data_IF_316629083200
#
_entry.id   IF_316629083200
#
_cell.length_a   1.000
_cell.length_b   1.000
_cell.length_c   1.000
_cell.angle_alpha   90.00
_cell.angle_beta   90.00
_cell.angle_gamma   90.00
#
_symmetry.space_group_name_H-M   'P 1'
#
loop_
_entity.id
_entity.type
_entity.pdbx_description
1 polymer ?
#
# COMPACT_ATOMS: atom_id res chain seq x y z
N UNK A 1 -42.24 14.91 -1.63
CA UNK A 1 -40.59 14.39 -1.46
C UNK A 1 -39.80 13.94 -2.69
N UNK A 2 -39.10 14.80 -3.32
CA UNK A 2 -38.40 14.58 -4.58
C UNK A 2 -37.12 14.16 -3.91
N UNK A 3 -36.63 12.92 -4.67
CA UNK A 3 -35.48 11.83 -4.57
C UNK A 3 -34.90 13.23 -5.06
N UNK A 4 -33.49 13.76 -4.45
CA UNK A 4 -32.32 14.17 -4.70
C UNK A 4 -31.31 13.15 -5.60
N UNK A 5 -31.02 13.74 -6.92
CA UNK A 5 -30.32 12.86 -7.60
C UNK A 5 -29.05 13.44 -7.35
N UNK A 6 -28.37 12.33 -6.69
CA UNK A 6 -26.69 13.12 -6.75
C UNK A 6 -25.73 13.39 -7.86
N UNK A 7 -24.98 14.08 -7.33
CA UNK A 7 -24.23 15.06 -8.61
C UNK A 7 -23.49 13.18 -9.20
N UNK A 8 -23.26 13.20 -10.60
CA UNK A 8 -22.59 12.47 -10.98
C UNK A 8 -21.07 12.94 -11.32
N UNK A 9 -20.44 12.14 -10.83
CA UNK A 9 -19.22 12.34 -10.87
C UNK A 9 -18.75 12.02 -12.01
N UNK A 10 -18.04 12.37 -13.39
CA UNK A 10 -17.55 11.91 -14.71
C UNK A 10 -16.95 10.37 -14.44
N UNK A 11 -17.57 9.49 -14.98
CA UNK A 11 -17.12 8.17 -14.94
C UNK A 11 -15.33 8.24 -14.97
N UNK A 12 -14.57 7.98 -14.46
CA UNK A 12 -13.09 7.61 -14.81
C UNK A 12 -13.35 6.39 -16.13
N UNK A 13 -12.32 7.00 -17.02
CA UNK A 13 -12.17 5.77 -18.57
C UNK A 13 -11.55 4.81 -18.39
N UNK A 14 -10.78 4.89 -17.08
CA UNK A 14 -10.67 3.03 -16.71
C UNK A 14 -10.89 2.47 -16.18
N UNK A 15 -12.02 2.36 -15.77
CA UNK A 15 -13.00 1.87 -14.94
C UNK A 15 -13.90 0.33 -15.82
N UNK A 16 -13.56 -1.29 -15.34
CA UNK A 16 -14.28 -2.20 -15.89
C UNK A 16 -15.23 -2.45 -14.44
N UNK A 17 -15.90 -3.42 -15.10
CA UNK A 17 -16.55 -4.15 -14.05
C UNK A 17 -16.30 -4.43 -12.73
N UNK A 18 -16.88 -4.38 -11.54
CA UNK A 18 -16.33 -4.60 -10.14
C UNK A 18 -17.82 -5.13 -9.14
N UNK A 19 -17.42 -6.02 -8.63
CA UNK A 19 -18.24 -6.46 -7.40
C UNK A 19 -18.45 -5.42 -6.12
N UNK A 20 -19.82 -5.13 -5.92
CA UNK A 20 -20.19 -4.35 -4.29
C UNK A 20 -19.05 -4.89 -2.97
N UNK A 21 -18.73 -4.02 -2.50
CA UNK A 21 -17.96 -4.00 -0.74
C UNK A 21 -18.99 -3.39 0.02
N UNK A 22 -18.83 -4.71 0.55
CA UNK A 22 -20.13 -4.49 2.02
C UNK A 22 -19.21 -4.55 3.49
N UNK A 23 -20.15 -4.02 4.64
CA UNK A 23 -19.36 -4.27 5.54
C UNK A 23 -20.38 -3.60 7.05
N UNK A 24 -20.03 -3.69 8.28
CA UNK A 24 -20.69 -3.76 9.07
C UNK A 24 -20.32 -2.47 9.99
N UNK A 25 -21.35 -1.74 10.29
CA UNK A 25 -21.03 -0.26 11.55
C UNK A 25 -20.36 -0.80 12.73
N UNK A 26 -18.94 -1.14 13.14
CA UNK A 26 -18.66 -1.31 14.23
C UNK A 26 -19.01 -0.33 15.44
N UNK A 27 -18.65 1.05 15.13
CA UNK A 27 -18.86 2.20 16.04
C UNK A 27 -19.40 3.49 15.18
N UNK A 28 -20.44 4.27 15.74
CA UNK A 28 -20.83 5.47 15.23
C UNK A 28 -20.40 6.90 15.94
N UNK A 29 -20.30 7.66 15.22
CA UNK A 29 -19.61 8.92 15.61
C UNK A 29 -20.66 10.09 15.52
N UNK A 30 -20.99 10.50 15.84
CA UNK A 30 -21.87 12.31 16.55
C UNK A 30 -21.52 13.35 16.18
N UNK A 31 -20.13 13.61 15.65
CA UNK A 31 -19.70 15.00 15.57
C UNK A 31 -19.14 15.43 14.22
N UNK A 32 -19.18 16.90 13.90
CA UNK A 32 -18.49 17.48 12.77
C UNK A 32 -17.15 18.50 13.14
N UNK A 33 -16.47 18.96 12.34
CA UNK A 33 -15.43 19.56 12.12
C UNK A 33 -15.47 20.68 11.18
N UNK A 34 -15.09 22.03 11.24
CA UNK A 34 -15.16 22.92 10.07
C UNK A 34 -13.62 23.23 9.70
N UNK A 35 -12.44 22.86 10.47
CA UNK A 35 -11.02 22.59 10.02
C UNK A 35 -10.04 22.00 10.63
N UNK A 36 -10.67 20.20 9.76
CA UNK A 36 -9.99 18.91 9.91
C UNK A 36 -8.76 18.64 9.36
N UNK A 37 -8.80 19.74 8.24
CA UNK A 37 -7.66 19.39 7.61
C UNK A 37 -7.01 18.16 6.58
N UNK A 38 -8.03 17.44 6.21
CA UNK A 38 -7.85 16.05 5.54
C UNK A 38 -7.59 16.44 4.58
N UNK A 39 -6.92 15.95 3.81
CA UNK A 39 -6.11 15.62 2.15
C UNK A 39 -6.25 14.49 1.49
N UNK A 40 -6.93 14.79 0.10
CA UNK A 40 -7.26 13.78 -1.09
C UNK A 40 -6.26 13.25 -1.34
N UNK A 41 -5.89 11.84 -1.04
CA UNK A 41 -4.91 10.80 -1.73
C UNK A 41 -4.81 10.86 -3.26
N UNK A 42 -3.69 10.58 -3.44
CA UNK A 42 -4.17 10.84 -5.14
C UNK A 42 -4.85 9.54 -5.92
N UNK A 43 -4.76 8.50 -5.67
CA UNK A 43 -5.15 7.55 -6.20
C UNK A 43 -7.03 7.08 -5.76
N UNK A 44 -7.72 7.29 -6.85
CA UNK A 44 -9.14 7.68 -6.99
C UNK A 44 -9.49 6.12 -6.19
N UNK A 45 -9.34 4.82 -6.52
CA UNK A 45 -9.63 3.43 -5.71
C UNK A 45 -8.70 3.14 -4.77
N UNK A 46 -9.04 2.00 -3.92
CA UNK A 46 -8.22 1.42 -3.09
C UNK A 46 -9.43 0.10 -2.94
N UNK A 47 -8.11 -0.97 -2.75
CA UNK A 47 -8.15 -2.35 -2.52
C UNK A 47 -8.95 -2.49 -1.22
N UNK A 48 -9.85 -2.87 -0.68
CA UNK A 48 -9.63 -3.51 0.94
C UNK A 48 -10.32 -4.91 0.99
N UNK A 49 -9.92 -4.93 2.45
CA UNK A 49 -9.84 -7.01 2.60
C UNK A 49 -10.50 -6.44 3.49
N UNK A 50 -11.54 -8.22 3.69
CA UNK A 50 -12.49 -8.37 4.35
C UNK A 50 -11.80 -8.52 5.69
N UNK A 51 -12.14 -7.79 7.23
CA UNK A 51 -12.29 -7.48 8.60
C UNK A 51 -10.99 -6.37 8.66
N UNK A 52 -10.64 -5.41 7.46
CA UNK A 52 -10.45 -4.21 7.68
C UNK A 52 -11.38 -3.42 8.26
N UNK A 53 -11.02 -2.38 8.93
CA UNK A 53 -11.90 -1.39 9.86
C UNK A 53 -11.20 0.29 9.46
N UNK A 54 -12.62 0.62 8.76
CA UNK A 54 -11.89 2.29 8.28
C UNK A 54 -13.23 3.12 8.43
N UNK A 55 -12.73 4.30 8.80
CA UNK A 55 -13.74 5.63 9.32
C UNK A 55 -14.47 6.32 8.11
N UNK A 56 -15.50 6.56 8.05
CA UNK A 56 -16.54 7.04 7.27
C UNK A 56 -16.75 8.52 7.73
N UNK A 57 -16.64 9.14 6.78
CA UNK A 57 -16.66 10.35 6.50
C UNK A 57 -16.96 11.31 5.75
N UNK A 58 -18.20 11.98 6.43
CA UNK A 58 -18.93 13.11 4.67
C UNK A 58 -18.09 14.24 4.81
N UNK A 59 -18.15 14.80 3.50
CA UNK A 59 -18.45 15.87 3.10
C UNK A 59 -18.96 16.58 2.16
N UNK A 60 -19.04 18.14 2.21
CA UNK A 60 -19.52 18.74 0.98
C UNK A 60 -18.38 19.31 -0.34
N UNK A 61 -17.33 18.50 0.19
CA UNK A 61 -16.28 19.29 -1.00
C UNK A 61 -16.64 18.26 -2.44
N UNK A 62 -16.12 19.01 -3.17
CA UNK A 62 -16.12 18.25 -4.76
C UNK A 62 -15.14 18.39 -5.33
N UNK A 63 -14.19 19.19 -5.03
CA UNK A 63 -12.84 19.04 -5.92
C UNK A 63 -11.94 17.73 -5.95
N UNK A 64 -11.50 16.82 -6.81
CA UNK A 64 -11.26 15.49 -6.77
C UNK A 64 -9.78 15.75 -7.03
N UNK A 65 -8.68 16.88 -7.26
CA UNK A 65 -7.47 17.14 -7.24
C UNK A 65 -6.49 16.38 -6.11
N UNK A 66 -5.68 15.78 -6.51
CA UNK A 66 -4.63 14.72 -5.25
C UNK A 66 -4.17 16.24 -4.61
N UNK A 67 -4.10 15.79 -3.04
CA UNK A 67 -3.71 16.78 -1.86
C UNK A 67 -4.42 18.21 -1.95
N UNK A 68 -6.07 18.40 -2.67
CA UNK A 68 -7.04 18.76 -2.24
C UNK A 68 -6.95 19.08 -0.86
N UNK A 69 -7.40 20.06 0.23
CA UNK A 69 -7.91 20.23 1.37
C UNK A 69 -9.36 20.25 1.84
N UNK A 70 -9.58 19.26 2.68
CA UNK A 70 -11.07 18.57 3.27
C UNK A 70 -10.78 19.35 4.73
N UNK A 71 -11.40 20.37 5.07
CA UNK A 71 -11.84 20.91 6.54
C UNK A 71 -13.44 20.74 6.87
N UNK A 72 -14.29 20.84 6.08
CA UNK A 72 -15.04 20.54 6.55
C UNK A 72 -16.23 19.59 6.54
N UNK A 73 -16.20 18.38 7.41
CA UNK A 73 -16.46 16.87 7.11
C UNK A 73 -17.40 16.76 8.61
N UNK A 74 -18.26 15.40 8.67
CA UNK A 74 -18.97 14.98 9.55
C UNK A 74 -18.97 13.49 9.57
N UNK A 75 -18.71 13.06 10.93
CA UNK A 75 -18.00 11.71 11.08
C UNK A 75 -19.57 10.32 11.16
N UNK A 76 -19.21 9.68 10.44
CA UNK A 76 -20.46 8.94 10.56
C UNK A 76 -20.24 7.47 11.33
N UNK A 77 -18.87 7.01 11.34
CA UNK A 77 -19.00 5.92 12.44
C UNK A 77 -17.03 4.92 11.55
N UNK A 78 -16.77 3.87 11.79
CA UNK A 78 -16.12 3.10 11.39
C UNK A 78 -16.92 1.61 10.97
N UNK A 79 -16.80 1.17 9.76
CA UNK A 79 -16.97 0.40 8.88
C UNK A 79 -16.23 -1.11 9.18
N UNK A 80 -16.34 -2.21 9.63
CA UNK A 80 -15.36 -3.71 9.62
C UNK A 80 -16.21 -4.12 8.20
N UNK A 81 -15.29 -3.92 7.01
CA UNK A 81 -15.46 -4.68 5.95
C UNK A 81 -15.55 -6.31 6.21
N UNK A 82 -17.13 -6.47 5.23
CA UNK A 82 -17.22 -7.75 5.38
C UNK A 82 -16.88 -8.70 4.19
N UNK A 83 -16.50 -8.22 2.98
CA UNK A 83 -15.13 -8.75 1.67
C UNK A 83 -14.30 -8.01 1.18
N UNK A 84 -13.84 -8.61 0.68
CA UNK A 84 -12.64 -8.10 -0.20
C UNK A 84 -13.29 -7.53 -1.48
N UNK A 85 -12.58 -6.27 -1.39
CA UNK A 85 -13.02 -5.75 -3.31
C UNK A 85 -11.76 -4.49 -3.48
N UNK A 86 -12.19 -3.75 -4.37
CA UNK A 86 -12.47 -2.12 -4.60
C UNK A 86 -13.21 -1.26 -4.17
N UNK A 87 -12.67 -0.25 -3.38
CA UNK A 87 -14.06 0.82 -3.60
C UNK A 87 -13.16 1.71 -4.19
N UNK A 88 -14.08 2.51 -4.94
CA UNK A 88 -13.93 3.40 -6.50
C UNK A 88 -14.42 5.00 -5.97
N UNK A 89 -13.49 5.96 -6.13
CA UNK A 89 -14.63 7.13 -6.63
C UNK A 89 -15.40 6.86 -7.17
N UNK A 90 -16.66 7.67 -7.14
CA UNK A 90 -18.06 7.49 -7.62
C UNK A 90 -19.23 6.42 -7.15
N UNK A 91 -18.35 5.18 -6.61
CA UNK A 91 -19.23 4.26 -5.53
C UNK A 91 -20.41 4.94 -4.83
N UNK A 92 -21.47 4.10 -4.93
CA UNK A 92 -22.55 4.63 -4.09
C UNK A 92 -22.45 3.84 -3.11
N UNK A 93 -22.55 4.51 -1.88
CA UNK A 93 -22.39 4.60 -0.34
C UNK A 93 -23.87 4.28 0.55
N UNK A 94 -24.19 3.22 0.63
CA UNK A 94 -25.40 3.22 1.39
C UNK A 94 -24.98 2.31 2.68
N UNK A 95 -26.02 3.10 3.70
CA UNK A 95 -26.37 2.13 5.24
C UNK A 95 -27.34 2.38 5.64
N UNK A 96 -27.81 0.71 6.06
CA UNK A 96 -28.87 0.20 6.30
C UNK A 96 -29.77 0.52 5.39
N UNK A 97 -29.44 0.51 3.81
CA UNK A 97 -30.44 0.29 2.67
C UNK A 97 -30.55 1.52 2.35
N UNK A 98 -30.34 2.85 2.82
CA UNK A 98 -30.40 4.35 2.59
C UNK A 98 -29.27 5.14 1.78
N UNK A 99 -29.24 5.15 1.14
CA UNK A 99 -28.08 5.97 -0.05
C UNK A 99 -27.77 7.66 1.05
N UNK A 100 -26.30 7.31 1.28
CA UNK A 100 -25.48 8.75 2.21
C UNK A 100 -25.07 9.92 1.15
N UNK A 101 -24.43 8.88 0.10
CA UNK A 101 -23.22 9.57 -0.54
C UNK A 101 -22.60 8.70 -1.90
N UNK A 102 -21.85 9.77 -2.50
CA UNK A 102 -20.70 9.17 -2.78
C UNK A 102 -19.16 8.94 -2.64
N UNK A 103 -18.42 7.91 -2.68
CA UNK A 103 -16.99 7.98 -2.76
C UNK A 103 -16.37 9.28 -3.48
N UNK A 104 -15.92 10.00 -2.35
CA UNK A 104 -14.88 11.17 -3.30
C UNK A 104 -13.48 10.81 -3.00
N UNK A 105 -12.62 9.66 -2.11
CA UNK A 105 -12.23 9.25 -2.83
C UNK A 105 -11.57 9.05 -1.05
N UNK A 106 -9.93 8.73 -0.80
CA UNK A 106 -9.03 8.62 0.73
C UNK A 106 -8.56 9.89 1.53
N UNK A 107 -8.75 9.27 2.64
CA UNK A 107 -7.31 10.21 3.42
C UNK A 107 -6.32 9.36 4.21
N UNK A 108 -5.03 9.24 4.31
CA UNK A 108 -4.52 8.34 5.09
C UNK A 108 -3.57 9.30 5.97
N UNK A 109 -4.94 10.24 7.04
CA UNK A 109 -3.85 11.10 7.84
C UNK A 109 -3.42 9.80 9.50
N UNK A 110 -4.42 9.00 9.41
CA UNK A 110 -4.20 7.74 10.26
C UNK A 110 -3.84 6.36 10.16
N UNK A 111 -3.07 6.34 8.85
CA UNK A 111 -2.43 5.79 8.10
C UNK A 111 -1.10 5.35 9.08
N UNK A 112 -0.78 3.70 9.10
CA UNK A 112 -1.29 2.40 9.14
C UNK A 112 -2.36 1.94 9.77
N UNK A 113 -3.08 2.84 10.43
CA UNK A 113 -4.13 2.07 11.30
C UNK A 113 -5.29 1.76 10.73
N UNK A 114 -5.94 3.03 9.74
CA UNK A 114 -6.94 2.95 9.05
C UNK A 114 -7.23 4.05 8.03
N UNK A 115 -8.01 4.13 7.20
CA UNK A 115 -7.98 5.38 6.04
C UNK A 115 -9.36 5.65 6.64
N UNK A 116 -9.49 6.80 5.71
CA UNK A 116 -10.69 7.99 6.45
C UNK A 116 -11.27 7.51 4.59
N UNK A 117 -12.49 7.10 4.83
CA UNK A 117 -13.30 7.02 3.14
C UNK A 117 -13.94 8.15 3.27
N UNK A 118 -13.59 9.25 2.28
CA UNK A 118 -14.54 10.21 2.30
C UNK A 118 -15.64 10.05 1.26
N UNK A 119 -16.66 10.44 1.83
CA UNK A 119 -17.94 10.39 0.85
C UNK A 119 -18.11 11.77 0.77
N UNK A 120 -19.02 12.46 -0.87
CA UNK A 120 -19.34 13.59 -1.08
C UNK A 120 -20.95 13.26 -0.67
N UNK A 121 -21.75 14.26 0.14
CA UNK A 121 -22.90 14.22 0.55
C UNK A 121 -23.15 15.75 0.30
N UNK A 122 -24.01 16.38 0.21
CA UNK A 122 -24.93 18.19 -0.33
C UNK A 122 -24.35 18.86 1.10
N UNK A 123 -24.63 18.06 2.06
CA UNK A 123 -24.12 18.77 3.57
C UNK A 123 -23.42 17.59 4.53
N UNK A 124 -22.32 17.96 5.21
CA UNK A 124 -21.56 16.71 6.14
C UNK A 124 -22.81 16.50 7.63
N UNK A 125 -22.93 15.09 6.98
CA UNK A 125 -23.20 14.19 7.78
C UNK A 125 -22.97 13.39 9.35
N UNK A 126 -23.31 12.86 10.21
CA UNK A 126 -22.85 12.51 11.18
C UNK A 126 -23.69 11.23 11.22
N UNK A 127 -22.87 10.29 12.22
CA UNK A 127 -24.12 9.11 12.93
C UNK A 127 -25.57 9.44 13.01
N UNK A 128 -25.73 10.70 13.79
CA UNK A 128 -26.68 11.28 14.80
C UNK A 128 -27.69 11.50 13.64
N UNK A 129 -27.48 12.10 13.11
CA UNK A 129 -28.35 12.85 11.96
C UNK A 129 -29.22 11.73 11.31
N UNK A 130 -27.94 10.61 10.72
CA UNK A 130 -28.75 9.57 10.28
C UNK A 130 -29.58 8.84 11.29
N UNK A 131 -29.48 8.80 12.30
CA UNK A 131 -29.84 7.76 13.14
C UNK A 131 -29.27 6.42 13.02
N UNK A 132 -27.47 6.40 13.17
CA UNK A 132 -26.69 4.98 12.93
C UNK A 132 -26.77 4.58 14.18
N UNK A 133 -27.10 3.27 14.09
CA UNK A 133 -26.61 2.24 15.02
C UNK A 133 -25.52 1.21 14.36
N UNK A 134 -24.59 0.65 15.69
CA UNK A 134 -23.78 -0.27 14.85
C UNK A 134 -24.47 -1.55 14.63
N UNK A 135 -23.98 -2.20 13.88
CA UNK A 135 -24.32 -3.63 13.01
C UNK A 135 -25.23 -3.02 11.60
N UNK A 136 -25.57 -2.20 11.66
CA UNK A 136 -26.01 -1.67 10.86
C UNK A 136 -24.95 -1.87 9.00
N UNK A 137 -25.60 -2.88 8.11
CA UNK A 137 -25.06 -2.89 6.65
C UNK A 137 -24.54 -1.63 6.01
N UNK A 138 -23.24 -1.67 5.78
CA UNK A 138 -22.70 -0.24 4.64
C UNK A 138 -22.23 -1.56 3.29
N UNK A 139 -22.41 -0.42 2.17
CA UNK A 139 -22.56 -1.50 0.96
C UNK A 139 -21.98 0.24 0.07
N UNK A 140 -20.56 -0.58 -0.41
CA UNK A 140 -20.03 0.04 -1.61
C UNK A 140 -20.71 0.04 -3.23
N UNK A 141 -21.23 0.57 -3.35
CA UNK A 141 -21.76 -0.30 -5.15
C UNK A 141 -21.42 0.78 -6.18
N UNK A 142 -21.04 -0.05 -7.14
CA UNK A 142 -20.61 0.27 -8.41
C UNK A 142 -21.57 1.52 -8.69
N UNK A 143 -20.55 2.68 -9.51
CA UNK A 143 -21.60 4.11 -9.93
C UNK A 143 -22.27 2.62 -11.58
N UNK A 144 -23.87 3.03 -11.09
CA UNK A 144 -24.39 2.32 -13.16
C UNK A 144 -23.99 2.46 -13.86
N UNK A 145 -23.51 1.54 -14.63
CA UNK A 145 -23.18 1.63 -15.44
C UNK A 145 -23.96 2.51 -17.05
N UNK A 146 -23.49 2.56 -17.69
CA UNK A 146 -23.92 3.45 -19.14
C UNK A 146 -24.02 1.97 -19.67
N UNK A 147 -24.73 1.39 -20.82
CA UNK A 147 -24.49 0.47 -21.05
C UNK A 147 -23.54 0.25 -22.15
N UNK A 148 -22.33 0.03 -22.01
CA UNK A 148 -21.07 -0.22 -23.62
C UNK A 148 -21.91 -0.79 -24.62
N UNK A 149 -22.28 -0.15 -25.65
CA UNK A 149 -23.03 -0.84 -27.19
C UNK A 149 -21.78 -1.30 -27.89
N UNK A 150 -20.54 -1.64 -27.61
CA UNK A 150 -19.66 -1.67 -28.31
C UNK A 150 -19.17 -3.44 -28.25
N UNK A 151 -19.10 -4.29 -29.52
CA UNK A 151 -19.18 -5.04 -29.44
C UNK A 151 -17.51 -5.17 -29.42
N UNK A 152 -16.93 -5.94 -28.16
CA UNK A 152 -15.47 -5.82 -28.29
C UNK A 152 -15.00 -7.28 -28.20
N UNK A 153 -14.58 -7.52 -29.77
CA UNK A 153 -13.91 -8.56 -30.30
C UNK A 153 -12.25 -9.06 -29.01
N UNK A 154 -12.66 -9.93 -28.08
CA UNK A 154 -11.13 -10.49 -27.37
C UNK A 154 -10.61 -10.60 -28.54
N UNK A 155 -9.50 -9.38 -28.07
CA UNK A 155 -8.13 -9.63 -28.35
C UNK A 155 -7.55 -10.76 -26.87
N UNK A 156 -7.43 -11.90 -26.88
CA UNK A 156 -6.41 -12.64 -26.16
C UNK A 156 -4.84 -12.44 -26.09
N UNK A 157 -4.96 -10.85 -24.99
CA UNK A 157 -4.06 -10.54 -24.86
C UNK A 157 -3.93 -11.47 -23.62
N UNK A 158 -2.58 -12.04 -23.22
CA UNK A 158 -2.45 -12.50 -21.60
C UNK A 158 -2.65 -11.41 -20.88
N UNK A 159 -3.28 -11.23 -19.95
CA UNK A 159 -2.59 -10.47 -19.23
C UNK A 159 -1.74 -9.93 -18.25
N UNK A 160 -0.70 -9.43 -18.31
CA UNK A 160 0.53 -9.55 -17.47
C UNK A 160 0.16 -9.40 -16.04
N UNK A 161 0.91 -10.96 -15.92
CA UNK A 161 1.03 -11.24 -14.48
C UNK A 161 0.74 -10.44 -13.13
N UNK A 162 -0.44 -10.60 -12.47
CA UNK A 162 -0.19 -9.50 -11.39
C UNK A 162 -0.10 -10.65 -10.01
N UNK A 163 0.99 -10.96 -9.81
CA UNK A 163 1.15 -11.97 -8.46
C UNK A 163 0.93 -11.63 -6.93
N UNK A 164 1.17 -10.43 -7.04
CA UNK A 164 1.07 -9.29 -5.39
C UNK A 164 -0.70 -9.37 -5.30
N UNK A 165 -1.81 -9.40 -6.19
CA UNK A 165 -2.78 -8.75 -6.46
C UNK A 165 -3.63 -10.15 -6.32
N UNK A 166 -2.92 -11.21 -7.17
CA UNK A 166 -3.51 -12.14 -7.34
C UNK A 166 -2.95 -13.51 -6.58
N UNK A 167 -2.44 -13.32 -5.58
CA UNK A 167 -2.55 -14.00 -4.11
C UNK A 167 -1.80 -12.99 -2.77
N UNK A 168 -2.70 -12.15 -1.98
CA UNK A 168 -2.66 -11.04 -1.62
C UNK A 168 -1.99 -11.93 -0.38
N UNK A 169 -2.65 -12.84 0.01
CA UNK A 169 -2.68 -13.49 1.29
C UNK A 169 -0.63 -14.31 2.06
N UNK A 170 -0.26 -14.36 0.65
CA UNK A 170 1.10 -14.72 0.08
C UNK A 170 1.86 -13.36 0.55
N UNK A 171 1.38 -12.58 -0.33
CA UNK A 171 2.22 -11.01 -0.57
C UNK A 171 2.25 -10.60 1.30
N UNK A 172 0.90 -10.63 1.69
CA UNK A 172 0.69 -10.27 3.25
C UNK A 172 2.26 -10.89 4.32
N UNK A 173 1.67 -12.25 4.10
CA UNK A 173 2.79 -12.98 4.64
C UNK A 173 4.37 -12.59 4.41
N UNK A 174 4.57 -12.05 2.93
CA UNK A 174 5.83 -11.93 2.92
C UNK A 174 6.67 -10.28 3.46
N UNK A 175 5.46 -9.24 3.07
CA UNK A 175 5.26 -8.04 4.41
C UNK A 175 5.79 -8.56 5.60
N UNK A 176 4.93 -9.47 6.04
CA UNK A 176 5.26 -9.58 7.89
C UNK A 176 6.63 -10.10 7.82
N UNK A 177 7.73 -10.82 6.71
CA UNK A 177 8.81 -11.51 7.19
C UNK A 177 9.52 -10.22 7.08
N UNK A 178 9.42 -9.21 6.02
CA UNK A 178 10.39 -8.33 5.29
C UNK A 178 10.20 -7.57 6.72
N UNK A 179 9.34 -6.92 7.53
CA UNK A 179 9.56 -5.94 8.77
C UNK A 179 9.76 -6.94 9.96
N UNK A 180 9.68 -8.21 10.20
CA UNK A 180 10.25 -9.02 11.33
C UNK A 180 11.76 -9.24 11.09
N UNK A 181 12.52 -8.70 9.69
CA UNK A 181 13.74 -8.69 9.65
C UNK A 181 13.93 -7.59 10.42
N UNK A 182 13.55 -6.72 10.43
CA UNK A 182 13.97 -5.54 10.98
C UNK A 182 14.23 -5.04 12.25
N UNK A 183 12.69 -5.44 13.03
CA UNK A 183 12.59 -5.34 14.39
C UNK A 183 13.50 -5.42 15.43
N UNK A 184 13.64 -4.61 16.23
CA UNK A 184 15.08 -4.89 17.36
C UNK A 184 16.10 -4.54 16.61
N UNK A 185 16.40 -4.52 15.79
CA UNK A 185 17.71 -3.71 14.78
C UNK A 185 17.84 -2.23 15.23
N UNK A 186 19.16 -1.90 15.57
CA UNK A 186 19.82 -0.29 15.50
C UNK A 186 19.43 0.35 14.40
N UNK A 187 19.19 1.74 14.93
CA UNK A 187 18.63 2.30 13.48
C UNK A 187 19.87 2.16 12.82
N UNK A 188 21.14 2.55 12.91
CA UNK A 188 22.12 1.97 12.05
C UNK A 188 21.83 0.62 10.78
N UNK A 189 21.84 -0.55 11.70
CA UNK A 189 21.79 -1.79 10.96
C UNK A 189 20.27 -1.67 10.30
N UNK A 190 19.57 -1.15 10.53
CA UNK A 190 18.05 -0.69 9.66
C UNK A 190 18.52 0.16 8.44
N UNK A 191 19.60 0.99 8.41
CA UNK A 191 20.00 1.62 7.27
C UNK A 191 21.00 0.69 6.42
N UNK A 192 21.79 -0.19 6.89
CA UNK A 192 22.23 -0.95 6.07
C UNK A 192 21.28 -1.95 5.71
N UNK A 193 20.21 -2.21 6.34
CA UNK A 193 19.68 -3.53 5.75
C UNK A 193 18.60 -3.18 4.16
N UNK A 194 18.45 -1.53 4.69
CA UNK A 194 17.97 -0.87 3.17
C UNK A 194 19.20 -0.78 2.55
N UNK A 195 20.21 -0.84 2.40
CA UNK A 195 21.15 -0.81 1.40
C UNK A 195 21.79 -2.29 1.00
N UNK A 196 22.05 -3.36 1.94
CA UNK A 196 21.51 -4.43 1.00
C UNK A 196 20.16 -4.45 0.25
N UNK A 197 19.08 -4.04 0.61
CA UNK A 197 17.93 -4.24 -0.41
C UNK A 197 18.35 -3.59 -1.66
N UNK A 198 18.56 -2.44 -1.68
CA UNK A 198 19.16 -1.74 -2.89
C UNK A 198 19.80 -2.75 -3.77
N UNK A 199 21.18 -3.12 -3.31
CA UNK A 199 22.33 -3.37 -3.51
C UNK A 199 21.38 -5.01 -4.64
N UNK A 200 20.81 -5.67 -3.55
CA UNK A 200 19.92 -6.64 -3.78
C UNK A 200 19.26 -6.92 -5.24
N UNK A 201 18.52 -5.84 -5.18
CA UNK A 201 17.30 -5.11 -6.45
C UNK A 201 18.12 -5.00 -7.67
N UNK A 202 19.31 -3.84 -7.50
CA UNK A 202 20.15 -3.50 -8.61
C UNK A 202 20.80 -4.53 -9.28
N UNK A 203 21.33 -5.77 -8.50
CA UNK A 203 22.06 -7.17 -8.82
C UNK A 203 20.96 -7.58 -9.95
N UNK A 204 19.13 -7.93 -8.88
CA UNK A 204 17.90 -8.72 -9.69
C UNK A 204 17.48 -7.80 -11.31
N UNK A 205 17.59 -6.50 -11.24
CA UNK A 205 17.15 -5.64 -12.07
C UNK A 205 15.96 -5.38 -11.50
N UNK A 206 15.38 -5.54 -10.89
CA UNK A 206 13.97 -5.22 -10.31
C UNK A 206 14.11 -3.65 -10.52
N UNK A 207 13.62 -2.96 -11.39
CA UNK A 207 13.57 -1.68 -11.40
C UNK A 207 12.62 -0.76 -10.33
N UNK A 208 11.66 -1.56 -10.21
CA UNK A 208 10.48 -1.04 -9.19
C UNK A 208 11.09 -0.97 -7.33
N UNK A 209 12.03 -1.68 -7.59
CA UNK A 209 12.02 -2.52 -6.14
C UNK A 209 13.99 -1.46 -6.17
N UNK A 210 14.55 -1.27 -7.39
CA UNK A 210 15.22 -0.73 -6.80
C UNK A 210 15.02 0.96 -6.71
N UNK A 211 14.11 1.87 -7.10
CA UNK A 211 13.69 2.85 -7.09
C UNK A 211 13.15 2.35 -5.08
N UNK A 212 12.02 1.73 -4.93
CA UNK A 212 11.78 1.86 -3.40
C UNK A 212 13.09 1.64 -2.69
N UNK A 213 14.06 1.09 -2.99
CA UNK A 213 15.01 0.85 -1.82
C UNK A 213 15.71 2.10 -1.64
N UNK A 214 16.24 2.75 -3.06
CA UNK A 214 16.78 4.07 -3.01
C UNK A 214 16.30 5.07 -1.75
N UNK A 215 14.55 5.40 -2.10
CA UNK A 215 14.31 5.92 -1.25
C UNK A 215 13.77 5.75 -0.13
N UNK A 216 13.86 4.48 0.40
CA UNK A 216 13.68 4.02 1.77
C UNK A 216 15.20 4.07 2.71
N UNK A 217 16.11 4.19 1.64
CA UNK A 217 17.60 4.06 1.90
C UNK A 217 18.17 5.18 2.63
N UNK A 218 17.58 6.66 1.37
CA UNK A 218 17.88 7.93 1.65
C UNK A 218 17.02 8.55 3.28
N UNK A 219 16.06 7.77 3.52
CA UNK A 219 15.12 7.79 4.34
C UNK A 219 15.44 7.36 5.50
N UNK A 220 16.17 6.31 5.70
CA UNK A 220 16.81 6.11 6.83
C UNK A 220 18.07 6.55 7.20
N UNK A 221 18.71 7.46 6.09
CA UNK A 221 19.44 8.55 6.38
C UNK A 221 20.96 8.14 5.83
N UNK A 222 20.88 7.17 5.13
CA UNK A 222 22.37 6.96 3.77
C UNK A 222 22.48 7.66 3.27
N UNK A 223 23.51 8.03 3.50
CA UNK A 223 24.43 9.30 2.31
C UNK A 223 24.38 9.09 0.77
N UNK A 224 23.84 9.59 0.24
CA UNK A 224 23.74 9.64 -1.28
C UNK A 224 24.67 9.34 -1.96
N UNK A 225 25.86 9.65 -1.59
CA UNK A 225 27.50 9.13 -2.28
C UNK A 225 27.56 8.18 -1.96
N UNK A 226 27.22 6.98 -0.75
CA UNK A 226 26.87 6.09 -0.50
C UNK A 226 26.18 5.20 -1.89
N UNK A 227 25.37 5.34 -2.12
CA UNK A 227 24.10 4.87 -2.88
C UNK A 227 24.47 5.31 -4.09
N UNK A 228 25.48 6.23 -4.71
CA UNK A 228 26.14 6.28 -6.26
C UNK A 228 27.25 5.21 -6.38
N UNK A 229 28.20 4.97 -5.28
CA UNK A 229 28.79 3.80 -5.35
C UNK A 229 29.08 2.86 -5.32
N UNK A 230 27.40 2.39 -4.78
CA UNK A 230 27.32 0.82 -4.73
C UNK A 230 26.88 -0.07 -5.33
N UNK A 231 27.26 0.22 -6.69
CA UNK A 231 27.33 -0.43 -8.12
C UNK A 231 28.77 -1.09 -8.04
N UNK A 232 29.51 -0.19 -7.26
CA UNK A 232 31.00 -0.49 -7.15
C UNK A 232 31.82 -0.99 -6.26
N UNK A 233 30.48 -1.09 -5.45
CA UNK A 233 31.76 -1.37 -3.70
C UNK A 233 32.48 -1.85 -3.29
N UNK A 234 32.65 -3.13 -4.03
CA UNK A 234 34.25 -3.62 -3.84
C UNK A 234 35.42 -2.94 -3.67
N UNK A 235 35.22 -1.95 -5.08
CA UNK A 235 36.54 -0.72 -4.99
C UNK A 235 36.10 0.67 -4.90
N UNK A 236 35.03 1.19 -3.81
CA UNK A 236 34.75 1.75 -2.94
C UNK A 236 35.16 2.26 -2.42
N UNK A 237 35.60 3.42 -1.45
CA UNK A 237 36.63 3.74 -0.04
C UNK A 237 34.88 4.24 0.92
N UNK A 238 34.03 4.03 0.05
CA UNK A 238 32.67 4.65 1.19
C UNK A 238 32.22 3.68 2.09
N UNK A 239 32.46 2.48 1.60
CA UNK A 239 31.81 1.29 2.53
C UNK A 239 32.84 0.71 3.89
N UNK A 240 31.97 0.67 4.95
CA UNK A 240 33.03 -0.06 6.28
C UNK A 240 33.45 -1.49 6.36
N UNK A 241 34.47 -2.22 7.08
CA UNK A 241 34.53 -3.66 7.12
C UNK A 241 32.99 -4.12 7.27
N UNK A 242 32.21 -3.36 8.11
CA UNK A 242 31.32 -4.29 8.57
C UNK A 242 29.80 -4.13 7.54
N UNK A 243 30.11 -3.17 7.00
CA UNK A 243 29.11 -3.02 4.89
C UNK A 243 29.67 -3.69 4.44
N UNK A 244 31.19 -4.02 4.11
CA UNK A 244 31.92 -4.95 3.06
C UNK A 244 31.30 -6.36 3.70
N UNK A 245 31.54 -6.90 4.48
CA UNK A 245 31.28 -8.20 4.85
C UNK A 245 29.63 -8.78 4.42
N UNK A 246 28.37 -7.49 4.96
CA UNK A 246 27.10 -7.65 4.49
C UNK A 246 26.69 -7.85 3.25
N UNK A 247 27.24 -6.57 2.24
CA UNK A 247 27.30 -6.60 1.07
C UNK A 247 27.95 -7.80 0.00
N UNK A 248 28.70 -8.31 0.76
CA UNK A 248 29.51 -9.84 0.19
C UNK A 248 28.99 -10.95 0.21
N UNK A 249 27.96 -11.66 1.88
CA UNK A 249 27.19 -11.73 2.30
C UNK A 249 25.61 -11.78 1.19
N UNK A 250 25.65 -10.88 0.94
CA UNK A 250 24.45 -10.11 -0.47
C UNK A 250 24.73 -11.14 -1.67
N UNK A 251 26.00 -10.26 -2.45
CA UNK A 251 26.27 -10.95 -3.57
C UNK A 251 26.28 -12.74 -3.58
N UNK A 252 26.57 -13.09 -2.86
CA UNK A 252 26.75 -14.66 -2.55
C UNK A 252 25.52 -15.57 -2.63
N UNK A 253 24.43 -14.72 -1.59
CA UNK A 253 23.21 -15.04 -1.84
C UNK A 253 21.98 -14.68 -2.87
N UNK A 254 22.65 -14.17 -3.70
CA UNK A 254 22.12 -13.21 -4.55
C UNK A 254 21.89 -13.59 -6.05
N UNK A 255 22.95 -14.31 -6.13
CA UNK A 255 23.35 -15.25 -6.90
C UNK A 255 22.51 -16.55 -7.15
N UNK A 256 22.18 -16.55 -9.05
CA UNK A 256 21.54 -17.88 -9.42
C UNK A 256 21.92 -19.35 -8.65
N UNK A 257 23.38 -19.15 -8.82
CA UNK A 257 23.94 -20.62 -8.53
C UNK A 257 24.85 -20.80 -6.61
N UNK A 258 24.16 -20.15 -6.24
CA UNK A 258 24.48 -19.85 -4.83
C UNK A 258 24.86 -21.58 -4.18
N UNK A 259 25.94 -21.85 -3.52
CA UNK A 259 25.62 -22.48 -2.69
C UNK A 259 25.91 -22.25 -1.21
N UNK A 260 25.61 -22.97 0.22
CA UNK A 260 26.59 -22.88 1.32
C UNK A 260 27.24 -21.67 1.66
N UNK A 261 26.58 -20.67 2.65
CA UNK A 261 27.59 -19.71 2.50
C UNK A 261 29.28 -19.92 2.77
N UNK A 262 29.94 -19.78 2.17
CA UNK A 262 31.50 -19.94 2.28
C UNK A 262 31.99 -19.91 4.01
N UNK A 263 32.70 -20.67 4.33
CA UNK A 263 32.94 -20.88 5.82
C UNK A 263 34.32 -19.00 5.98
N UNK A 264 34.81 -18.94 5.08
CA UNK A 264 35.60 -18.04 5.05
C UNK A 264 34.65 -16.56 4.86
N UNK A 265 33.61 -16.26 4.10
CA UNK A 265 32.81 -15.56 4.27
C UNK A 265 31.62 -15.53 5.29
N UNK A 266 31.46 -16.43 5.85
CA UNK A 266 30.60 -16.21 7.76
C UNK A 266 31.40 -16.05 8.52
N UNK A 267 33.14 -16.65 8.68
CA UNK A 267 33.71 -16.22 9.88
C UNK A 267 34.23 -14.69 9.79
N UNK A 268 34.13 -14.21 8.66
CA UNK A 268 34.54 -12.76 8.58
C UNK A 268 32.73 -11.58 8.78
N UNK A 269 31.68 -12.15 8.36
CA UNK A 269 30.68 -11.44 9.22
C UNK A 269 30.19 -11.64 10.59
N UNK A 270 30.87 -12.76 10.79
CA UNK A 270 30.92 -12.76 12.01
C UNK A 270 31.22 -12.48 13.09
N UNK A 271 32.98 -11.76 12.24
CA UNK A 271 33.55 -10.37 12.86
C UNK A 271 32.69 -8.96 13.43
N UNK A 272 31.63 -9.11 12.53
CA UNK A 272 30.79 -7.60 12.23
C UNK A 272 29.64 -7.93 13.54
N UNK A 273 29.26 -8.57 13.20
CA UNK A 273 27.30 -9.20 14.11
C UNK A 273 27.63 -10.41 14.59
N UNK A 274 26.42 -9.89 15.31
CA UNK A 274 26.02 -10.89 16.38
C UNK A 274 25.31 -11.95 15.69
N UNK A 275 24.83 -13.39 15.88
CA UNK A 275 24.51 -14.29 15.03
C UNK A 275 23.11 -14.14 14.89
N UNK A 276 22.38 -13.29 15.78
CA UNK A 276 20.71 -13.15 15.84
C UNK A 276 20.53 -11.58 14.55
N UNK A 277 21.74 -10.75 14.36
CA UNK A 277 21.58 -9.67 13.53
C UNK A 277 22.09 -10.10 12.37
N UNK A 278 22.93 -11.26 12.18
CA UNK A 278 23.29 -11.57 10.75
C UNK A 278 21.93 -12.54 10.20
N UNK A 279 21.42 -13.12 10.62
CA UNK A 279 20.56 -14.14 10.83
C UNK A 279 19.89 -13.16 9.76
N UNK A 280 18.83 -12.21 11.19
CA UNK A 280 18.04 -10.61 10.03
C UNK A 280 18.56 -10.72 8.98
N UNK A 281 19.86 -10.46 8.36
CA UNK A 281 20.11 -9.58 7.42
C UNK A 281 19.95 -10.50 6.12
N UNK A 282 20.71 -12.02 6.73
CA UNK A 282 20.16 -13.02 5.58
C UNK A 282 18.27 -13.38 5.53
N UNK A 283 17.96 -12.81 6.31
CA UNK A 283 16.06 -13.11 5.80
C UNK A 283 15.86 -11.55 5.19
N UNK A 284 16.55 -10.53 5.40
CA UNK A 284 16.31 -9.05 4.74
C UNK A 284 16.84 -9.88 2.91
N UNK A 285 17.75 -10.07 2.90
CA UNK A 285 18.33 -10.47 1.78
C UNK A 285 17.95 -11.50 0.88
N UNK A 286 16.97 -12.33 1.70
CA UNK A 286 16.49 -13.60 1.32
C UNK A 286 14.92 -13.02 0.82
N UNK A 287 14.27 -12.29 1.39
CA UNK A 287 12.67 -11.64 1.50
C UNK A 287 13.18 -10.80 0.31
N UNK A 288 14.22 -9.69 0.00
CA UNK A 288 14.67 -9.38 -1.15
C UNK A 288 14.53 -9.62 -2.79
N UNK A 289 14.97 -11.12 -2.64
CA UNK A 289 15.40 -11.75 -3.71
C UNK A 289 13.88 -12.15 -4.05
N UNK A 290 13.01 -12.96 -2.96
CA UNK A 290 11.72 -12.73 -3.32
C UNK A 290 11.17 -12.05 -4.00
N UNK A 291 10.77 -10.50 -3.26
CA UNK A 291 10.66 -9.90 -3.59
C UNK A 291 10.84 -9.15 -5.10
N UNK A 292 12.16 -8.94 -5.74
CA UNK A 292 12.71 -9.19 -7.08
C UNK A 292 12.08 -9.64 -8.19
N UNK A 293 12.15 -11.15 -7.87
CA UNK A 293 11.65 -12.29 -8.65
C UNK A 293 9.72 -11.93 -8.98
N UNK A 294 8.89 -11.62 -7.71
CA UNK A 294 7.54 -11.15 -7.82
C UNK A 294 7.69 -9.82 -8.63
N UNK A 295 8.23 -8.76 -8.51
CA UNK A 295 8.33 -7.96 -9.42
C UNK A 295 8.78 -8.18 -10.58
N UNK A 296 9.38 -8.43 -11.10
CA UNK A 296 9.78 -8.64 -12.66
C UNK A 296 8.75 -9.63 -12.98
N UNK A 297 7.92 -10.87 -12.56
CA UNK A 297 7.01 -11.67 -13.08
C UNK A 297 5.74 -10.38 -13.50
N UNK A 298 5.51 -9.34 -12.84
CA UNK A 298 4.72 -8.49 -12.73
C UNK A 298 4.89 -7.39 -14.05
N UNK A 299 6.13 -7.22 -14.43
CA UNK A 299 6.71 -6.10 -15.37
C UNK A 299 6.05 -6.95 -16.55
N UNK A 300 5.34 -5.77 -16.97
CA UNK A 300 4.63 -5.79 -18.39
C UNK A 300 6.57 -5.70 -19.27
N UNK A 301 6.51 -6.63 -20.65
CA UNK A 301 7.97 -6.79 -21.24
C UNK A 301 7.66 -5.92 -22.71
#
# INVERSE_FOLDING_TARGET
>A
MTVLEAPTLPPLRENGAKRSVHGRLVKVLLHRRDDRGMALEPHAARCVRAGEVHELVTTDHDDTTPGARIDRVGFLGFVELGNAGVIDRGDTVRIGGRTVGTVLGFDACHFPNHYNILIHAPVPLTGADLGLVPELTVTFEPLAAVPSLLPTTPEHTMPVLDPVGSAPDLAQAMVSVTELADTGLPKETVALAELLRLHVSQRNGCGYCTTLHRDAALAAGQDPAKLDALAGWPNAAHFSAEERAALAVADHLTREDSGPIPDALRADAARHFEPSVLARLVWTIAATNAWNRIGLASAAG
#
